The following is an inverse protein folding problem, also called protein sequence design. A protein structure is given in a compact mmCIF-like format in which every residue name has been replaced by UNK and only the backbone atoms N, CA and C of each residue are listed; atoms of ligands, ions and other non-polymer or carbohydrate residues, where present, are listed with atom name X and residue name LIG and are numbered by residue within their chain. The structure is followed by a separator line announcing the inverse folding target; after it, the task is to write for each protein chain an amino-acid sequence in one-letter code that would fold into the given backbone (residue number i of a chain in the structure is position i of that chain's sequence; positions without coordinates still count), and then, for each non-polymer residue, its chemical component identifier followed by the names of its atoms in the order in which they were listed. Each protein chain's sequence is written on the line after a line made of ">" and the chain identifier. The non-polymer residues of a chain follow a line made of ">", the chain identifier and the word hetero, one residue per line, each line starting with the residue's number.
data_IF_261305642949
#
_entry.id   IF_261305642949
#
_cell.length_a   1.000
_cell.length_b   1.000
_cell.length_c   1.000
_cell.angle_alpha   90.00
_cell.angle_beta   90.00
_cell.angle_gamma   90.00
#
_symmetry.space_group_name_H-M   'P 1'
#
loop_
_entity.id
_entity.type
_entity.pdbx_description
1 polymer ?
#
# COMPACT_ATOMS: atom_id res chain seq x y z
N UNK A 1 -14.27 -15.36 39.10
CA UNK A 1 -15.06 -14.89 38.11
C UNK A 1 -14.52 -13.35 37.48
N UNK A 2 -14.02 -12.57 38.18
CA UNK A 2 -13.23 -11.22 37.86
C UNK A 2 -12.31 -11.19 37.18
N UNK A 3 -11.03 -12.52 37.02
CA UNK A 3 -10.23 -13.33 36.65
C UNK A 3 -10.80 -13.23 34.47
N UNK A 4 -11.53 -13.49 34.41
CA UNK A 4 -12.22 -13.66 33.28
C UNK A 4 -12.84 -12.67 32.27
N UNK A 5 -13.53 -11.51 33.39
CA UNK A 5 -13.63 -10.46 32.81
C UNK A 5 -12.79 -9.44 32.64
N UNK A 6 -11.44 -9.54 32.98
CA UNK A 6 -10.43 -8.75 33.55
C UNK A 6 -9.55 -9.32 31.67
N UNK A 7 -9.37 -10.65 31.57
CA UNK A 7 -9.05 -11.06 30.31
C UNK A 7 -9.68 -11.06 28.96
N UNK A 8 -11.55 -10.76 29.09
CA UNK A 8 -12.49 -10.35 28.00
C UNK A 8 -11.68 -9.12 27.65
N UNK A 9 -11.57 -8.72 28.75
CA UNK A 9 -11.52 -6.63 28.56
C UNK A 9 -9.69 -6.88 27.73
N UNK A 10 -9.20 -7.27 28.33
CA UNK A 10 -7.92 -7.02 27.71
C UNK A 10 -7.87 -7.40 26.15
N UNK A 11 -8.73 -8.77 25.59
CA UNK A 11 -8.61 -8.77 24.35
C UNK A 11 -9.56 -8.37 23.55
N UNK A 12 -10.41 -7.46 23.79
CA UNK A 12 -11.53 -6.28 23.55
C UNK A 12 -10.45 -5.14 23.06
N UNK A 13 -10.13 -4.62 24.21
CA UNK A 13 -8.65 -3.57 23.98
C UNK A 13 -7.81 -3.44 23.14
N UNK A 14 -7.40 -4.98 23.29
CA UNK A 14 -6.37 -5.06 21.81
C UNK A 14 -6.82 -5.22 20.31
N UNK A 15 -8.22 -5.93 20.63
CA UNK A 15 -9.37 -5.58 19.25
C UNK A 15 -9.34 -4.72 19.08
N UNK A 16 -10.25 -3.74 19.57
CA UNK A 16 -10.20 -2.09 19.99
C UNK A 16 -9.05 -1.35 19.26
N UNK A 17 -7.44 -1.48 19.91
CA UNK A 17 -6.73 -1.11 19.14
C UNK A 17 -6.22 -1.33 17.96
N UNK A 18 -6.68 -1.80 17.18
CA UNK A 18 -6.52 -2.24 15.50
C UNK A 18 -8.08 -1.50 15.04
N UNK A 19 -9.52 -0.67 15.81
CA UNK A 19 -10.21 -0.07 15.46
C UNK A 19 -9.99 1.32 15.76
N UNK A 20 -8.67 2.09 16.03
CA UNK A 20 -8.71 3.72 15.78
C UNK A 20 -9.44 3.84 14.30
N UNK A 21 -10.42 4.53 13.95
CA UNK A 21 -10.99 4.88 12.72
C UNK A 21 -10.49 5.89 12.08
N UNK A 22 -9.54 6.64 12.39
CA UNK A 22 -8.43 8.05 12.31
C UNK A 22 -7.09 7.98 12.19
N UNK A 23 -6.40 6.72 12.30
CA UNK A 23 -5.23 6.77 12.10
C UNK A 23 -4.51 6.30 10.62
N UNK A 24 -4.22 7.84 9.94
CA UNK A 24 -3.71 7.57 8.30
C UNK A 24 -2.44 6.65 8.80
N UNK A 25 -2.16 5.11 8.30
CA UNK A 25 -1.69 4.37 8.05
C UNK A 25 -0.36 5.14 6.66
N UNK A 26 0.02 5.63 6.96
CA UNK A 26 0.82 6.55 5.93
C UNK A 26 1.98 4.74 5.75
N UNK A 27 2.40 3.57 6.20
CA UNK A 27 3.18 2.34 5.82
C UNK A 27 2.50 2.03 4.88
N UNK A 28 1.00 1.63 4.74
CA UNK A 28 0.23 1.40 3.23
C UNK A 28 0.38 2.06 2.06
N UNK A 29 0.62 3.23 2.56
CA UNK A 29 0.61 4.23 1.39
C UNK A 29 1.75 4.53 0.87
N UNK A 30 2.86 4.09 1.50
CA UNK A 30 4.02 3.93 0.89
C UNK A 30 4.48 2.44 0.27
N UNK A 31 3.91 1.38 0.76
CA UNK A 31 3.74 0.00 0.14
C UNK A 31 3.02 0.07 -1.13
N UNK A 32 2.06 1.06 -0.99
CA UNK A 32 0.94 1.16 -2.44
C UNK A 32 2.10 1.82 -3.83
N UNK A 33 2.81 2.54 -3.38
CA UNK A 33 4.22 3.54 -3.78
C UNK A 33 4.93 2.81 -3.99
N UNK A 34 5.56 2.19 -3.70
CA UNK A 34 6.70 1.50 -3.66
C UNK A 34 6.79 0.07 -4.50
N UNK A 35 5.20 -0.54 -4.17
CA UNK A 35 5.25 -1.84 -5.10
C UNK A 35 5.07 -1.60 -6.68
N UNK A 36 4.33 -0.57 -7.28
CA UNK A 36 4.22 0.16 -8.24
C UNK A 36 5.89 0.44 -8.98
N UNK A 37 6.84 1.00 -8.15
CA UNK A 37 7.53 1.29 -8.77
C UNK A 37 8.50 -0.30 -8.81
N UNK A 38 8.60 -1.04 -7.97
CA UNK A 38 9.61 -2.00 -7.74
C UNK A 38 9.15 -3.13 -8.82
N UNK A 39 7.56 -3.38 -9.03
CA UNK A 39 7.27 -4.16 -9.91
C UNK A 39 7.49 -3.97 -11.21
N UNK A 40 6.62 -2.80 -12.11
CA UNK A 40 7.16 -1.97 -12.48
C UNK A 40 8.90 -2.15 -13.50
N UNK A 41 9.44 -1.62 -12.37
CA UNK A 41 11.09 -2.28 -12.84
C UNK A 41 11.19 -3.17 -12.70
N UNK A 42 11.36 -3.71 -11.84
CA UNK A 42 11.96 -5.50 -12.33
C UNK A 42 10.40 -6.21 -13.88
N UNK A 43 9.69 -6.06 -13.80
CA UNK A 43 8.91 -6.52 -14.92
C UNK A 43 9.60 -5.71 -16.22
N UNK A 44 10.05 -4.51 -16.45
CA UNK A 44 10.58 -3.60 -17.66
C UNK A 44 12.45 -4.57 -17.64
N UNK A 45 13.26 -4.79 -16.45
CA UNK A 45 14.45 -5.24 -16.66
C UNK A 45 14.51 -6.98 -16.84
N UNK A 46 13.32 -7.74 -16.73
CA UNK A 46 13.63 -8.79 -17.00
C UNK A 46 12.62 -8.72 -18.68
N UNK A 47 11.73 -7.95 -19.46
CA UNK A 47 11.59 -7.89 -20.61
C UNK A 47 13.12 -7.31 -21.47
N UNK A 48 13.68 -6.08 -20.86
CA UNK A 48 14.94 -5.53 -21.15
C UNK A 48 15.92 -7.02 -22.00
N UNK A 49 16.43 -7.60 -20.48
CA UNK A 49 16.93 -8.39 -20.92
C UNK A 49 16.71 -9.71 -21.77
N UNK A 50 14.80 -9.90 -21.66
CA UNK A 50 14.75 -11.05 -22.93
C UNK A 50 14.86 -10.59 -24.22
N UNK A 51 14.45 -9.05 -24.54
CA UNK A 51 15.00 -9.08 -25.74
C UNK A 51 16.40 -7.89 -26.08
N UNK A 52 17.03 -8.24 -25.64
CA UNK A 52 17.89 -7.26 -25.90
C UNK A 52 18.02 -6.19 -25.69
N UNK A 53 16.88 -5.38 -25.45
CA UNK A 53 16.44 -3.53 -25.91
C UNK A 53 17.43 -2.77 -24.76
N UNK A 54 17.84 -1.92 -25.05
CA UNK A 54 18.67 -0.79 -24.72
C UNK A 54 17.39 -0.10 -23.54
N UNK A 55 17.69 0.17 -22.19
CA UNK A 55 16.69 0.53 -21.43
C UNK A 55 15.28 1.09 -21.32
N UNK A 56 14.79 1.06 -22.84
CA UNK A 56 13.73 1.86 -23.16
C UNK A 56 11.99 1.29 -22.73
N UNK A 57 12.23 -0.06 -22.65
CA UNK A 57 11.21 -0.93 -21.60
C UNK A 57 11.28 -0.58 -20.31
N UNK A 58 12.41 -0.59 -19.88
CA UNK A 58 12.43 -0.73 -18.26
C UNK A 58 11.99 1.13 -17.99
N UNK A 59 12.42 2.25 -18.71
CA UNK A 59 12.05 3.58 -18.63
C UNK A 59 10.21 3.31 -18.59
N UNK A 60 9.96 2.87 -19.67
CA UNK A 60 8.52 2.65 -20.26
C UNK A 60 7.71 2.09 -19.00
N UNK A 61 8.07 0.41 -18.49
CA UNK A 61 7.41 0.05 -17.30
C UNK A 61 7.09 0.61 -16.05
N UNK A 62 8.96 1.44 -16.00
CA UNK A 62 8.60 2.13 -14.47
C UNK A 62 7.65 3.36 -14.38
N UNK A 63 7.34 3.91 -15.19
CA UNK A 63 6.19 5.37 -15.69
C UNK A 63 5.26 4.34 -15.16
N UNK A 64 4.96 3.15 -15.99
CA UNK A 64 3.42 2.60 -15.54
C UNK A 64 3.47 1.89 -14.64
N UNK A 65 4.22 1.11 -14.09
CA UNK A 65 3.91 1.09 -12.38
C UNK A 65 3.99 2.10 -11.93
N UNK A 66 4.90 3.00 -11.57
CA UNK A 66 4.69 4.27 -10.74
C UNK A 66 3.55 4.78 -10.88
N UNK A 67 2.47 4.83 -12.17
CA UNK A 67 1.62 5.63 -12.19
C UNK A 67 0.55 5.13 -11.56
N UNK A 68 0.37 3.26 -11.63
CA UNK A 68 -0.31 2.59 -11.26
C UNK A 68 -0.85 2.39 -9.36
N UNK A 69 0.85 2.80 -9.12
CA UNK A 69 1.56 3.23 -7.85
C UNK A 69 0.65 4.20 -6.86
N UNK A 70 0.76 5.17 -7.61
CA UNK A 70 -0.01 6.51 -7.53
C UNK A 70 -1.45 6.88 -7.64
N UNK A 71 -2.00 5.88 -8.44
CA UNK A 71 -3.62 5.60 -8.95
C UNK A 71 -4.34 5.38 -7.20
N UNK A 72 -3.71 4.03 -6.68
CA UNK A 72 -3.85 3.27 -5.55
C UNK A 72 -3.64 4.46 -4.43
N UNK A 73 -2.59 5.02 -4.08
CA UNK A 73 -2.22 6.16 -3.82
C UNK A 73 -3.90 7.42 -3.17
N UNK A 74 -3.77 8.26 -4.83
CA UNK A 74 -4.26 8.89 -4.80
C UNK A 74 -6.12 8.39 -4.37
N UNK A 75 -6.60 6.90 -4.60
CA UNK A 75 -7.85 6.58 -4.16
C UNK A 75 -7.36 6.81 -2.60
N UNK A 76 -6.95 5.74 -2.41
CA UNK A 76 -7.05 5.68 -0.66
C UNK A 76 -7.03 7.12 -0.07
N UNK A 77 -6.62 8.40 -0.08
CA UNK A 77 -6.22 10.15 -0.28
C UNK A 77 -7.76 10.23 -0.55
N UNK A 78 -8.42 10.17 -1.22
CA UNK A 78 -9.24 10.61 -1.83
C UNK A 78 -10.64 10.26 -0.98
N UNK A 79 -10.24 8.86 -0.85
CA UNK A 79 -11.18 7.90 0.05
C UNK A 79 -11.69 8.78 1.76
N UNK A 80 -10.38 9.21 1.94
CA UNK A 80 -10.26 10.05 3.36
C UNK A 80 -10.79 11.10 3.26
N UNK A 81 -10.50 11.89 2.55
CA UNK A 81 -11.56 13.20 2.15
C UNK A 81 -12.94 12.95 2.04
N UNK A 82 -13.77 12.43 1.16
CA UNK A 82 -14.84 12.04 1.04
C UNK A 82 -15.24 12.10 2.23
N UNK A 83 -14.94 10.84 2.78
CA UNK A 83 -15.34 10.34 4.27
C UNK A 83 -15.89 11.25 5.30
N UNK A 84 -15.08 12.82 5.68
CA UNK A 84 -14.39 13.56 6.41
C UNK A 84 -16.01 15.02 5.82
N UNK A 85 -17.05 14.57 5.08
CA UNK A 85 -18.25 15.54 4.93
C UNK A 85 -18.88 14.51 5.48
#
# INVERSE_FOLDING_TARGET
>A
MKELEDKIKQIKQKEDSSNNPERFDYSRLLVDLFSGLIVGASLGYFIDKSLGTLPLTLFIFTILGTAGGFYNFYKHFKKFEINKK
#
